data_IF_483972565585
#
_entry.id   IF_483972565585
#
_cell.length_a   1.000
_cell.length_b   1.000
_cell.length_c   1.000
_cell.angle_alpha   90.00
_cell.angle_beta   90.00
_cell.angle_gamma   90.00
#
_symmetry.space_group_name_H-M   'P 1'
#
loop_
_entity.id
_entity.type
_entity.pdbx_description
1 polymer ?
#
# COMPACT_ATOMS: atom_id res chain seq x y z
N UNK A 1 7.92 -0.77 40.46
CA UNK A 1 6.97 -0.41 39.23
C UNK A 1 6.72 0.02 38.10
N UNK A 2 7.57 -0.72 37.18
CA UNK A 2 6.63 -2.18 36.66
C UNK A 2 5.86 -1.44 34.99
N UNK A 3 6.78 -1.28 34.27
CA UNK A 3 6.13 -1.02 32.76
C UNK A 3 6.43 -2.58 32.03
N UNK A 4 5.35 -2.57 31.37
CA UNK A 4 4.89 -3.76 30.91
C UNK A 4 4.07 -3.98 29.62
N UNK A 5 3.44 -3.01 28.72
CA UNK A 5 2.54 -2.56 28.21
C UNK A 5 2.64 -3.82 27.04
N UNK A 6 1.88 -4.59 26.69
CA UNK A 6 2.16 -5.78 25.76
C UNK A 6 2.24 -5.57 24.60
N UNK A 7 3.51 -6.54 24.13
CA UNK A 7 3.52 -6.53 22.56
C UNK A 7 2.37 -7.23 22.10
N UNK A 8 1.24 -6.76 21.61
CA UNK A 8 0.02 -7.11 20.75
C UNK A 8 0.94 -7.58 19.55
N UNK A 9 1.12 -9.28 19.06
CA UNK A 9 1.64 -9.77 18.41
C UNK A 9 0.78 -10.22 17.07
N UNK A 10 0.70 -9.35 16.42
CA UNK A 10 0.10 -10.06 14.84
C UNK A 10 1.00 -10.30 13.99
N UNK A 11 0.91 -11.83 14.22
CA UNK A 11 1.42 -12.84 13.21
C UNK A 11 1.08 -12.78 11.43
N UNK A 12 1.65 -11.69 11.00
CA UNK A 12 1.47 -10.86 9.76
C UNK A 12 1.98 -9.77 9.23
N UNK A 13 3.43 -9.88 9.30
CA UNK A 13 4.27 -8.97 8.90
C UNK A 13 3.58 -8.58 7.32
N UNK A 14 3.03 -7.49 7.45
CA UNK A 14 2.64 -6.84 6.10
C UNK A 14 3.78 -6.15 5.20
N UNK A 15 3.93 -6.14 3.93
CA UNK A 15 4.89 -5.37 3.18
C UNK A 15 5.11 -3.59 3.63
N UNK A 16 3.81 -3.35 4.28
CA UNK A 16 3.58 -1.97 4.58
C UNK A 16 4.12 -1.53 5.53
N UNK A 17 4.52 -2.81 6.71
CA UNK A 17 4.93 -2.71 7.90
C UNK A 17 6.43 -2.60 8.40
N UNK A 18 7.04 -3.77 6.98
CA UNK A 18 8.65 -3.14 7.39
C UNK A 18 9.08 -1.68 6.66
N UNK A 19 8.16 -1.14 6.07
CA UNK A 19 8.29 -0.03 5.35
C UNK A 19 9.15 1.54 6.54
N UNK A 20 9.73 2.26 6.04
CA UNK A 20 10.50 3.59 7.47
C UNK A 20 8.80 3.97 7.61
N UNK A 21 8.62 4.49 8.78
CA UNK A 21 7.55 5.26 9.46
C UNK A 21 8.07 6.14 9.62
N UNK A 22 7.26 7.24 9.34
CA UNK A 22 7.07 8.74 9.25
C UNK A 22 7.88 9.76 9.04
N UNK A 23 8.33 9.57 7.73
CA UNK A 23 8.98 10.64 6.44
C UNK A 23 8.06 9.50 5.26
N UNK A 24 7.95 10.18 4.22
CA UNK A 24 7.24 10.49 3.02
C UNK A 24 8.11 9.74 1.98
N UNK A 25 7.95 8.43 1.46
CA UNK A 25 8.10 7.26 0.91
C UNK A 25 8.13 7.48 -0.75
N UNK A 26 8.75 7.26 -1.55
CA UNK A 26 8.42 7.37 -3.07
C UNK A 26 9.00 6.05 -3.87
N UNK A 27 7.43 5.68 -4.51
CA UNK A 27 7.43 4.00 -4.45
C UNK A 27 7.00 3.95 -6.05
N UNK A 28 7.38 3.42 -6.57
CA UNK A 28 7.73 3.32 -8.05
C UNK A 28 7.26 1.72 -8.15
N UNK A 29 5.95 1.30 -8.92
CA UNK A 29 5.29 0.14 -9.36
C UNK A 29 6.01 -0.08 -11.08
N UNK A 30 6.87 -0.76 -10.77
CA UNK A 30 6.84 -2.01 -12.16
C UNK A 30 6.51 -3.24 -12.59
N UNK A 31 6.13 -3.63 -13.85
CA UNK A 31 5.35 -4.62 -14.04
C UNK A 31 4.92 -4.62 -15.69
N UNK A 32 5.12 -6.04 -16.05
CA UNK A 32 4.55 -5.91 -17.59
C UNK A 32 2.79 -4.86 -18.24
N UNK A 33 2.86 -4.74 -19.06
CA UNK A 33 1.58 -4.36 -19.91
C UNK A 33 0.57 -5.41 -19.38
N UNK A 34 -0.44 -4.47 -18.72
CA UNK A 34 -1.72 -5.23 -18.48
C UNK A 34 -1.50 -5.72 -16.87
N UNK A 35 -0.34 -5.69 -16.55
CA UNK A 35 -0.11 -6.48 -14.96
C UNK A 35 -0.88 -5.97 -13.63
N UNK A 36 -2.12 -4.63 -14.15
CA UNK A 36 -2.85 -4.41 -13.32
C UNK A 36 -2.14 -3.16 -12.21
N UNK A 37 -1.03 -2.74 -12.40
CA UNK A 37 -0.55 -1.67 -11.62
C UNK A 37 -1.16 -0.91 -11.08
N UNK A 38 -2.30 -0.07 -11.86
CA UNK A 38 -3.07 1.13 -11.66
C UNK A 38 -4.16 0.76 -10.68
N UNK A 39 -4.96 -0.72 -11.43
CA UNK A 39 -6.06 -0.93 -10.51
C UNK A 39 -5.14 -1.51 -9.17
N UNK A 40 -3.98 -1.59 -8.69
CA UNK A 40 -3.75 -2.11 -7.20
C UNK A 40 -3.29 -0.47 -6.85
N UNK A 41 -3.06 0.52 -7.92
CA UNK A 41 -2.65 2.08 -7.31
C UNK A 41 -3.99 2.66 -6.88
N UNK A 42 -4.87 2.33 -7.38
CA UNK A 42 -6.67 3.01 -7.30
C UNK A 42 -7.22 1.93 -6.14
N UNK A 43 -7.20 0.36 -6.05
CA UNK A 43 -7.39 -0.22 -4.60
C UNK A 43 -6.66 0.26 -3.77
N UNK A 44 -5.04 0.66 -3.24
CA UNK A 44 -4.73 1.44 -2.31
C UNK A 44 -5.33 2.44 -2.21
N UNK A 45 -5.71 3.61 -2.65
CA UNK A 45 -6.15 5.26 -2.50
C UNK A 45 -7.54 5.19 -2.49
N UNK A 46 -8.16 4.11 -3.01
CA UNK A 46 -9.93 4.36 -3.01
C UNK A 46 -10.52 2.96 -2.27
N UNK A 47 -9.79 1.91 -1.81
CA UNK A 47 -10.63 0.70 -1.02
C UNK A 47 -11.27 -0.19 -2.03
N UNK A 48 -11.44 0.09 -3.52
CA UNK A 48 -12.12 -0.11 -4.16
C UNK A 48 -11.79 -0.85 -5.87
N UNK A 49 -12.55 -1.72 -6.05
CA UNK A 49 -11.78 -2.16 -7.36
C UNK A 49 -12.62 -0.86 -8.98
N UNK A 50 -12.01 -0.36 -9.11
CA UNK A 50 -12.03 0.77 -10.55
C UNK A 50 -11.76 -0.37 -11.96
N UNK A 51 -12.77 0.55 -12.56
CA UNK A 51 -12.52 -0.29 -14.01
C UNK A 51 -11.31 0.98 -14.50
N UNK A 52 -10.54 0.35 -15.08
CA UNK A 52 -8.96 0.98 -15.29
C UNK A 52 -8.75 0.76 -17.10
N UNK A 53 -8.65 2.12 -17.65
CA UNK A 53 -8.12 2.27 -19.19
C UNK A 53 -6.57 1.81 -18.93
N UNK A 54 -5.79 1.42 -20.25
CA UNK A 54 -4.36 1.67 -20.24
C UNK A 54 -4.18 2.70 -19.61
N UNK A 55 -2.99 2.57 -19.13
CA UNK A 55 -2.43 3.87 -18.56
C UNK A 55 -1.68 4.65 -20.22
N UNK A 56 -1.84 5.49 -20.71
CA UNK A 56 -1.01 6.13 -21.60
C UNK A 56 0.07 6.76 -20.74
N UNK A 57 1.53 6.58 -21.03
CA UNK A 57 2.67 7.11 -19.80
C UNK A 57 2.99 6.86 -18.56
N UNK A 58 2.28 7.39 -17.75
CA UNK A 58 3.03 7.76 -15.90
C UNK A 58 2.03 7.89 -15.26
N UNK A 59 1.50 7.05 -14.07
CA UNK A 59 0.08 7.40 -13.36
C UNK A 59 1.21 7.54 -11.71
N UNK A 60 0.89 8.97 -11.04
CA UNK A 60 1.45 9.42 -9.97
C UNK A 60 0.36 9.77 -8.67
N UNK A 61 0.51 8.77 -7.37
CA UNK A 61 -0.46 9.20 -6.79
C UNK A 61 -0.36 9.16 -5.66
N UNK A 62 -0.63 10.37 -4.82
CA UNK A 62 -0.30 10.55 -3.37
C UNK A 62 -1.16 9.49 -2.44
N UNK A 63 -0.65 8.27 -1.81
CA UNK A 63 -1.70 7.73 -0.71
C UNK A 63 -0.87 7.78 0.47
N UNK A 64 -2.14 8.19 1.78
CA UNK A 64 -1.83 7.81 3.18
C UNK A 64 -1.82 6.64 3.57
N UNK A 65 -0.72 6.08 3.66
CA UNK A 65 -0.54 4.68 4.52
C UNK A 65 -1.66 4.59 5.64
N UNK A 66 -2.71 3.74 5.19
CA UNK A 66 -3.35 3.09 6.22
C UNK A 66 -3.14 1.50 6.05
N UNK A 67 -2.75 0.79 7.11
CA UNK A 67 -2.81 -0.60 7.04
C UNK A 67 -4.26 -1.45 6.09
N UNK A 68 -4.45 -1.13 4.90
CA UNK A 68 -5.47 -1.80 4.29
C UNK A 68 -5.58 -3.24 4.13
N UNK A 69 -6.81 -3.37 5.02
CA UNK A 69 -7.42 -5.20 5.56
C UNK A 69 -7.34 -5.57 3.88
N UNK A 70 -6.96 -6.55 3.69
CA UNK A 70 -6.54 -7.53 2.40
C UNK A 70 -8.31 -7.91 3.27
N UNK A 71 -9.33 -7.64 2.52
CA UNK A 71 -10.52 -8.75 2.27
C UNK A 71 -9.79 -10.38 1.46
#
# INVERSE_FOLDING_TARGET
MGAGMGRTGTSGGGLLEALPTGTPLHVAMLGLDSAGKTTALYRLKFDQYLNTVPTIGFNCERIRGSIGKAK
#
